data_IF_452530780450
#
_entry.id   IF_452530780450
#
_cell.length_a   1.000
_cell.length_b   1.000
_cell.length_c   1.000
_cell.angle_alpha   90.00
_cell.angle_beta   90.00
_cell.angle_gamma   90.00
#
_symmetry.space_group_name_H-M   'P 1'
#
loop_
_entity.id
_entity.type
_entity.pdbx_description
1 polymer ?
#
# COMPACT_ATOMS: atom_id res chain seq x y z
N UNK A 1 16.42 21.05 -14.17
CA UNK A 1 16.64 19.91 -15.24
C UNK A 1 15.36 19.23 -15.69
N UNK A 2 15.26 18.44 -16.74
CA UNK A 2 13.68 18.22 -16.94
C UNK A 2 13.85 16.58 -16.17
N UNK A 3 12.70 15.88 -15.81
CA UNK A 3 12.78 14.74 -14.96
C UNK A 3 12.15 13.85 -15.83
N UNK A 4 13.04 12.49 -16.21
CA UNK A 4 12.65 11.05 -17.25
C UNK A 4 12.34 10.52 -16.13
N UNK A 5 12.04 8.88 -16.61
CA UNK A 5 11.46 8.13 -16.07
C UNK A 5 12.67 7.26 -15.21
N UNK A 6 13.64 7.57 -16.23
CA UNK A 6 14.90 6.91 -15.36
C UNK A 6 15.31 7.67 -13.73
N UNK A 7 15.41 8.35 -13.74
CA UNK A 7 15.28 9.88 -12.94
C UNK A 7 14.48 9.64 -11.56
N UNK A 8 13.30 8.66 -11.80
CA UNK A 8 12.53 8.53 -10.71
C UNK A 8 12.51 6.78 -10.70
N UNK A 9 12.74 5.99 -11.32
CA UNK A 9 13.08 4.75 -11.51
C UNK A 9 14.43 4.76 -10.11
N UNK A 10 15.07 5.75 -10.42
CA UNK A 10 16.50 5.83 -9.39
C UNK A 10 16.16 6.59 -7.81
N UNK A 11 15.47 7.29 -8.12
CA UNK A 11 15.02 7.87 -6.52
C UNK A 11 14.23 7.09 -5.99
N UNK A 12 13.20 5.67 -6.54
CA UNK A 12 12.56 5.43 -5.97
C UNK A 12 13.00 3.88 -5.50
N UNK A 13 14.64 3.47 -6.34
CA UNK A 13 15.39 2.57 -5.92
C UNK A 13 15.71 3.10 -4.74
N UNK A 14 16.32 3.78 -4.92
CA UNK A 14 17.18 4.80 -3.62
C UNK A 14 16.17 4.62 -2.46
N UNK A 15 14.62 5.25 -2.26
CA UNK A 15 14.06 5.42 -1.40
C UNK A 15 13.38 3.89 -1.03
N UNK A 16 12.52 3.19 -1.88
CA UNK A 16 12.28 1.86 -1.60
C UNK A 16 12.83 0.67 -2.63
N UNK A 17 13.88 0.30 -2.58
CA UNK A 17 15.10 -0.58 -3.33
C UNK A 17 13.88 -1.84 -3.31
N UNK A 18 14.29 -1.98 -4.66
CA UNK A 18 13.92 -2.83 -5.60
C UNK A 18 14.04 -4.80 -4.92
N UNK A 19 14.85 -4.89 -3.73
CA UNK A 19 15.39 -6.21 -3.60
C UNK A 19 14.56 -5.91 -2.08
N UNK A 20 13.97 -5.41 -1.44
CA UNK A 20 12.95 -5.34 -0.53
C UNK A 20 11.10 -5.46 -0.85
N UNK A 21 10.69 -6.02 -1.98
CA UNK A 21 9.91 -7.02 -2.43
C UNK A 21 9.54 -8.11 -2.04
N UNK A 22 8.64 -8.69 -2.04
CA UNK A 22 8.76 -10.09 -1.62
C UNK A 22 8.84 -10.78 -2.70
N UNK A 23 9.18 -12.19 -2.57
CA UNK A 23 9.57 -12.96 -3.70
C UNK A 23 8.64 -13.08 -4.92
N UNK A 24 7.30 -12.98 -4.08
CA UNK A 24 6.35 -13.10 -5.12
C UNK A 24 6.06 -12.24 -5.99
N UNK A 25 6.41 -10.59 -5.79
CA UNK A 25 6.05 -9.46 -6.54
C UNK A 25 6.46 -9.43 -7.55
N UNK A 26 6.33 -7.83 -7.89
CA UNK A 26 6.15 -7.17 -9.49
C UNK A 26 6.72 -5.53 -8.90
N UNK A 27 7.75 -5.11 -9.14
CA UNK A 27 7.60 -3.62 -8.56
C UNK A 27 8.66 -3.06 -9.57
N UNK A 28 8.81 -1.81 -9.86
CA UNK A 28 8.97 -0.94 -11.00
C UNK A 28 8.77 -0.37 -12.16
N UNK A 29 9.13 0.21 -13.11
CA UNK A 29 8.56 0.70 -14.59
C UNK A 29 7.98 -0.80 -15.14
N UNK A 30 6.70 -0.76 -15.48
CA UNK A 30 5.68 -1.65 -15.38
C UNK A 30 5.33 -1.48 -17.27
N UNK A 31 5.03 -0.18 -17.58
CA UNK A 31 4.78 0.28 -19.18
C UNK A 31 5.02 1.66 -19.51
N UNK A 32 6.63 1.75 -20.52
CA UNK A 32 6.49 3.11 -20.67
C UNK A 32 8.07 2.89 -21.42
N UNK A 33 8.87 3.58 -21.10
CA UNK A 33 10.30 4.10 -21.80
C UNK A 33 11.07 5.23 -20.73
N UNK A 34 12.16 4.75 -20.76
CA UNK A 34 12.99 5.20 -19.29
C UNK A 34 13.74 6.07 -19.64
N UNK A 35 13.76 6.73 -20.93
CA UNK A 35 14.48 8.20 -21.75
C UNK A 35 13.02 9.20 -21.72
N UNK A 36 12.14 8.89 -21.54
CA UNK A 36 10.70 10.05 -21.60
C UNK A 36 11.04 11.04 -20.41
N UNK A 37 10.67 11.70 -20.99
CA UNK A 37 10.48 13.29 -20.02
C UNK A 37 9.13 12.94 -19.40
N UNK A 38 9.02 12.92 -17.91
CA UNK A 38 8.05 12.96 -17.45
C UNK A 38 7.89 14.76 -16.79
N UNK A 39 6.24 14.92 -17.26
CA UNK A 39 6.12 15.95 -16.71
C UNK A 39 4.52 16.42 -15.75
N UNK A 40 4.16 15.51 -15.80
CA UNK A 40 3.14 15.16 -14.96
C UNK A 40 2.35 14.29 -14.18
N UNK A 41 2.37 13.66 -12.99
CA UNK A 41 2.42 12.22 -12.22
C UNK A 41 1.13 12.31 -11.96
N UNK A 42 0.31 11.12 -11.76
CA UNK A 42 -0.60 11.08 -11.20
C UNK A 42 -0.42 9.49 -9.84
N UNK A 43 -0.78 9.81 -9.20
CA UNK A 43 -0.88 8.87 -7.99
C UNK A 43 -2.22 8.12 -7.72
N UNK A 44 -1.80 6.96 -8.08
CA UNK A 44 -3.30 5.83 -7.77
C UNK A 44 -2.64 4.86 -6.77
N UNK A 45 -4.04 4.11 -6.53
CA UNK A 45 -3.85 2.48 -5.49
C UNK A 45 -3.48 1.52 -6.98
N UNK A 46 -4.52 1.79 -7.89
CA UNK A 46 -4.55 0.51 -9.14
C UNK A 46 -4.91 1.69 -10.14
N UNK A 47 -4.06 0.69 -11.11
CA UNK A 47 -4.11 1.66 -12.72
C UNK A 47 -5.47 0.63 -13.43
N UNK A 48 -6.69 1.28 -13.18
CA UNK A 48 -7.76 1.08 -13.67
C UNK A 48 -8.31 1.87 -15.08
N UNK A 49 -9.38 1.46 -15.81
CA UNK A 49 -9.62 2.38 -16.75
C UNK A 49 -9.87 4.03 -16.78
N UNK A 50 -10.83 3.75 -15.83
CA UNK A 50 -10.97 5.06 -15.02
C UNK A 50 -10.13 5.96 -14.68
N UNK A 51 -8.70 5.62 -14.40
CA UNK A 51 -7.44 6.43 -13.66
C UNK A 51 -6.83 6.21 -15.06
N UNK A 52 -6.98 5.90 -16.41
CA UNK A 52 -5.89 5.98 -16.93
C UNK A 52 -6.70 7.54 -17.69
N UNK A 53 -8.29 7.14 -17.95
CA UNK A 53 -9.02 8.06 -19.01
C UNK A 53 -9.11 9.13 -17.72
N UNK A 54 -8.82 9.08 -16.60
CA UNK A 54 -8.39 10.70 -15.25
C UNK A 54 -6.76 11.15 -15.95
N UNK A 55 -5.75 10.46 -16.10
CA UNK A 55 -4.44 10.53 -15.76
C UNK A 55 -4.45 11.32 -17.98
N UNK A 56 -5.46 10.94 -18.14
CA UNK A 56 -5.29 11.64 -20.35
C UNK A 56 -6.16 13.25 -19.77
N UNK A 57 -7.16 13.13 -19.58
CA UNK A 57 -7.93 14.23 -19.21
C UNK A 57 -7.00 15.28 -18.16
N UNK A 58 -6.61 14.54 -17.23
CA UNK A 58 -5.60 15.40 -16.46
C UNK A 58 -3.97 16.09 -17.00
N UNK A 59 -3.63 15.49 -18.18
CA UNK A 59 -2.45 15.42 -18.85
C UNK A 59 -1.20 14.86 -18.18
N UNK A 60 -1.70 14.12 -17.31
CA UNK A 60 -0.56 13.05 -16.40
C UNK A 60 0.20 12.05 -17.75
N UNK A 61 1.66 11.82 -18.04
CA UNK A 61 2.37 11.45 -18.79
C UNK A 61 2.70 10.48 -17.73
N UNK A 62 2.43 10.20 -16.51
CA UNK A 62 3.54 9.06 -15.59
C UNK A 62 2.14 9.00 -14.39
N UNK A 63 1.95 7.67 -14.40
CA UNK A 63 1.36 7.24 -13.11
C UNK A 63 2.07 6.45 -12.35
N UNK A 64 2.64 7.32 -10.77
CA UNK A 64 3.09 6.13 -9.70
C UNK A 64 1.85 5.04 -9.39
N UNK A 65 1.72 3.95 -9.07
CA UNK A 65 0.78 3.08 -8.37
C UNK A 65 1.62 2.45 -7.12
N UNK A 66 0.64 2.04 -6.52
CA UNK A 66 1.00 1.21 -5.66
C UNK A 66 1.16 -0.39 -6.32
N UNK A 67 -0.27 -0.89 -6.26
CA UNK A 67 -0.45 -2.27 -7.12
C UNK A 67 0.26 -2.47 -8.43
N UNK A 68 0.96 -3.61 -8.62
CA UNK A 68 1.20 -3.59 -10.19
C UNK A 68 0.07 -3.88 -11.23
N UNK A 69 -0.12 -3.63 -12.37
CA UNK A 69 -0.77 -3.46 -13.39
C UNK A 69 -0.44 -4.97 -13.79
N UNK A 70 1.20 -5.34 -14.33
CA UNK A 70 1.62 -6.43 -14.17
C UNK A 70 2.12 -8.06 -13.05
N UNK A 71 0.87 -7.53 -12.23
CA UNK A 71 1.22 -9.03 -11.32
C UNK A 71 1.42 -10.06 -11.75
N UNK A 72 0.49 -10.55 -12.89
CA UNK A 72 0.71 -11.85 -13.57
C UNK A 72 0.93 -11.86 -15.09
N UNK A 73 2.20 -12.32 -15.53
CA UNK A 73 2.83 -12.18 -16.59
C UNK A 73 1.49 -12.08 -17.69
N UNK A 74 1.39 -11.01 -18.36
CA UNK A 74 0.00 -11.64 -20.07
C UNK A 74 0.65 -12.75 -21.09
N UNK A 75 -0.23 -13.40 -21.26
CA UNK A 75 -0.22 -14.39 -22.59
C UNK A 75 -0.14 -13.86 -24.02
N UNK A 76 -0.77 -12.54 -23.85
CA UNK A 76 -1.23 -11.54 -25.10
C UNK A 76 -1.62 -10.25 -24.47
N UNK A 77 -1.53 -9.42 -25.44
CA UNK A 77 -1.81 -7.78 -25.28
C UNK A 77 -2.58 -7.36 -27.07
N UNK A 78 -4.12 -7.67 -26.53
CA UNK A 78 -5.30 -7.63 -26.86
C UNK A 78 -5.78 -7.12 -26.31
N UNK A 79 -6.91 -6.27 -27.59
CA UNK A 79 -8.23 -5.21 -27.23
C UNK A 79 -9.60 -6.15 -26.74
N UNK A 80 -8.77 -7.93 -26.92
CA UNK A 80 -9.97 -8.84 -26.23
C UNK A 80 -10.45 -8.98 -24.66
N UNK A 81 -8.78 -8.64 -23.88
CA UNK A 81 -8.55 -8.67 -22.63
C UNK A 81 -8.74 -7.19 -22.26
N UNK A 82 -9.43 -7.38 -20.85
CA UNK A 82 -9.14 -6.04 -19.78
C UNK A 82 -7.24 -5.24 -20.07
N UNK A 83 -6.89 -6.52 -19.43
CA UNK A 83 -5.43 -5.76 -19.48
C UNK A 83 -4.84 -5.73 -20.48
N UNK A 84 -4.92 -6.68 -21.73
CA UNK A 84 -5.10 -5.80 -23.16
C UNK A 84 -5.18 -4.23 -23.43
N UNK A 85 -6.87 -4.19 -23.41
CA UNK A 85 -7.29 -2.74 -23.23
C UNK A 85 -6.17 -1.81 -22.45
N UNK A 86 -5.62 -2.03 -21.55
CA UNK A 86 -5.53 -1.11 -20.48
C UNK A 86 -4.07 -0.66 -20.92
N UNK A 87 -2.81 -1.50 -21.34
CA UNK A 87 -1.92 -1.85 -21.94
C UNK A 87 -1.43 -0.67 -23.09
N UNK A 88 -2.47 -1.04 -24.12
CA UNK A 88 -2.54 -0.32 -25.58
C UNK A 88 -3.23 0.81 -24.93
N UNK A 89 -3.97 1.38 -24.94
CA UNK A 89 -4.58 2.67 -24.15
C UNK A 89 -3.45 3.76 -23.58
N UNK A 90 -3.14 2.85 -22.32
CA UNK A 90 -1.38 3.50 -21.85
C UNK A 90 -0.11 4.17 -22.74
N UNK A 91 -0.06 2.77 -23.63
CA UNK A 91 0.90 3.24 -25.02
C UNK A 91 0.93 4.09 -25.76
N UNK A 92 -0.36 3.62 -26.02
CA UNK A 92 -1.37 4.97 -27.37
C UNK A 92 -1.32 6.58 -26.64
N UNK A 93 -1.12 6.54 -25.24
CA UNK A 93 -1.40 8.04 -24.79
C UNK A 93 0.20 8.26 -24.20
N UNK A 94 1.29 7.90 -24.41
CA UNK A 94 2.22 8.10 -23.81
C UNK A 94 2.56 8.41 -22.79
N UNK A 95 1.78 7.17 -21.82
CA UNK A 95 1.51 6.88 -19.95
C UNK A 95 2.79 5.98 -19.78
N UNK A 96 3.49 6.51 -18.95
CA UNK A 96 4.50 5.48 -17.84
C UNK A 96 3.51 4.98 -16.44
N UNK A 97 4.05 3.98 -16.62
CA UNK A 97 3.15 3.25 -15.24
C UNK A 97 4.64 2.85 -14.00
N UNK A 98 4.90 3.21 -12.87
CA UNK A 98 5.51 2.75 -12.32
C UNK A 98 4.83 2.05 -10.61
N UNK A 99 5.46 0.81 -10.52
CA UNK A 99 4.20 0.14 -9.49
C UNK A 99 5.31 0.07 -7.88
N UNK A 100 5.29 0.29 -6.87
CA UNK A 100 5.94 0.30 -5.87
C UNK A 100 5.12 -0.45 -4.87
N UNK A 101 5.16 -1.51 -4.45
CA UNK A 101 4.24 -2.04 -3.76
C UNK A 101 4.46 -2.81 -2.86
N UNK A 102 5.17 -4.01 -2.55
CA UNK A 102 5.85 -4.74 -1.35
C UNK A 102 6.66 -3.88 -0.86
N UNK A 103 7.58 -3.51 -1.79
CA UNK A 103 9.20 -2.72 -1.72
C UNK A 103 8.58 -1.18 -0.70
N UNK A 104 7.55 -0.99 -0.86
CA UNK A 104 7.01 0.67 -0.13
C UNK A 104 6.54 0.00 1.14
N UNK A 105 5.49 -0.98 1.20
CA UNK A 105 5.55 -1.62 2.49
C UNK A 105 6.21 -1.71 3.47
N UNK A 106 7.75 -2.46 2.67
CA UNK A 106 8.74 -2.35 3.39
C UNK A 106 9.48 -1.40 4.23
N UNK A 107 9.13 -0.03 3.68
CA UNK A 107 10.42 0.77 3.82
C UNK A 107 9.72 1.51 5.29
N UNK A 108 10.97 2.02 5.89
CA UNK A 108 10.75 3.53 6.50
C UNK A 108 10.03 4.72 5.96
N UNK A 109 8.92 5.21 6.52
CA UNK A 109 7.97 6.10 5.89
C UNK A 109 7.22 5.44 4.95
N UNK A 110 7.19 3.96 4.70
CA UNK A 110 6.47 3.97 3.66
C UNK A 110 4.76 3.42 3.97
N UNK A 111 4.03 2.90 3.36
CA UNK A 111 2.78 2.48 3.81
C UNK A 111 2.18 2.27 4.71
N UNK A 112 2.90 0.93 5.27
CA UNK A 112 2.96 0.14 6.30
C UNK A 112 2.55 1.19 7.88
N UNK A 113 4.05 2.17 7.56
CA UNK A 113 4.14 2.68 8.63
C UNK A 113 3.35 4.28 8.73
N UNK A 114 2.84 4.73 7.46
CA UNK A 114 2.04 5.38 7.29
C UNK A 114 0.92 5.37 7.92
N UNK A 115 -0.07 3.63 7.55
CA UNK A 115 -1.13 3.59 8.31
C UNK A 115 -1.28 3.49 9.54
N UNK A 116 0.20 3.02 10.22
CA UNK A 116 0.18 2.83 11.14
C UNK A 116 0.31 4.49 12.32
N UNK A 117 0.59 5.23 11.88
CA UNK A 117 0.95 6.68 12.09
C UNK A 117 -0.59 7.39 11.96
N UNK A 118 -1.20 7.37 10.47
CA UNK A 118 -2.86 7.33 10.39
C UNK A 118 -3.68 6.61 11.84
N UNK A 119 -3.28 5.77 12.32
CA UNK A 119 -4.19 5.52 13.88
C UNK A 119 -3.61 6.05 14.61
N UNK A 120 -2.43 6.87 14.87
CA UNK A 120 -2.13 7.86 15.82
C UNK A 120 -0.93 7.03 16.99
N UNK A 121 -0.39 5.95 16.36
CA UNK A 121 0.82 4.84 16.58
C UNK A 121 1.99 5.67 16.02
N UNK A 122 3.26 6.37 16.96
CA UNK A 122 4.51 6.54 16.67
C UNK A 122 5.90 5.55 16.84
N UNK A 123 5.13 4.79 17.79
CA UNK A 123 5.98 3.67 19.05
C UNK A 123 5.77 2.72 18.17
N UNK A 124 6.55 1.69 17.01
CA UNK A 124 6.56 0.26 16.31
C UNK A 124 7.84 -0.03 16.34
N UNK A 125 7.35 -1.44 16.07
CA UNK A 125 8.69 -2.31 15.51
C UNK A 125 8.10 -2.70 14.41
N UNK A 126 8.99 -2.98 13.24
CA UNK A 126 8.96 -4.09 12.25
C UNK A 126 8.09 -5.89 12.54
N UNK A 127 7.24 -5.75 11.96
CA UNK A 127 6.44 -6.78 12.39
C UNK A 127 7.32 -8.16 11.69
N UNK A 128 7.39 -8.35 10.38
CA UNK A 128 7.93 -9.33 10.07
C UNK A 128 9.68 -8.55 8.46
N UNK A 129 10.72 -8.85 9.43
CA UNK A 129 11.68 -7.92 9.72
C UNK A 129 12.28 -8.45 7.61
N UNK A 130 12.74 -7.68 7.03
CA UNK A 130 13.46 -7.72 5.75
C UNK A 130 14.34 -8.62 5.98
N UNK A 131 14.46 -10.01 5.23
CA UNK A 131 15.60 -10.83 5.08
C UNK A 131 16.32 -10.10 3.98
N UNK A 132 16.28 -9.04 2.94
CA UNK A 132 17.27 -8.35 2.30
C UNK A 132 18.73 -8.32 2.72
N UNK A 133 19.83 -8.52 2.06
CA UNK A 133 21.02 -8.22 2.24
C UNK A 133 21.44 -6.54 2.57
N UNK A 134 21.74 -6.14 3.53
CA UNK A 134 21.89 -5.11 4.10
C UNK A 134 20.47 -4.23 4.49
N UNK A 135 19.39 -5.08 4.82
CA UNK A 135 18.35 -4.11 5.26
C UNK A 135 17.57 -4.89 6.46
N UNK A 136 18.40 -6.47 6.68
CA UNK A 136 18.35 -6.97 7.91
C UNK A 136 18.06 -6.38 9.37
N UNK A 137 17.89 -5.10 9.40
CA UNK A 137 18.08 -4.42 10.64
C UNK A 137 17.38 -3.89 11.37
N UNK A 138 16.22 -4.41 11.05
CA UNK A 138 14.78 -4.12 12.10
C UNK A 138 13.86 -3.12 11.36
N UNK A 139 14.67 -2.05 10.61
CA UNK A 139 13.81 -0.94 9.37
C UNK A 139 13.16 -1.21 9.13
N UNK A 140 13.49 -2.63 8.32
CA UNK A 140 12.86 -2.74 6.94
C UNK A 140 11.83 -3.62 6.89
N UNK A 141 10.43 -4.27 6.61
CA UNK A 141 10.05 -5.29 6.19
C UNK A 141 8.21 -4.77 6.63
N UNK A 142 7.56 -6.17 6.31
CA UNK A 142 6.27 -6.10 6.12
C UNK A 142 5.34 -5.76 7.65
N UNK A 143 4.52 -5.35 7.91
CA UNK A 143 3.64 -4.75 8.98
C UNK A 143 4.74 -4.56 10.14
N UNK A 144 3.40 -3.19 11.15
CA UNK A 144 4.04 -2.68 12.35
C UNK A 144 3.44 -3.51 13.61
N UNK A 145 4.43 -3.88 14.53
CA UNK A 145 4.05 -4.21 15.94
C UNK A 145 3.98 -3.04 16.72
N UNK A 146 2.87 -2.96 17.33
CA UNK A 146 2.77 -1.54 18.12
C UNK A 146 2.17 -2.16 19.78
N UNK A 147 3.29 -1.71 20.91
CA UNK A 147 2.73 -2.14 22.01
C UNK A 147 2.30 -0.87 22.74
N UNK A 148 1.25 -1.14 23.49
CA UNK A 148 0.57 -0.03 23.90
C UNK A 148 0.94 0.34 25.81
N UNK A 149 1.62 1.30 26.28
CA UNK A 149 1.46 1.55 27.51
C UNK A 149 0.08 1.29 28.93
N UNK A 150 -0.95 1.82 28.08
CA UNK A 150 -2.37 2.13 28.47
C UNK A 150 -3.10 1.29 27.65
N UNK A 151 -3.37 -0.16 27.84
CA UNK A 151 -4.51 -0.79 27.33
C UNK A 151 -5.75 -0.22 26.59
N UNK A 152 -6.22 -0.57 25.43
CA UNK A 152 -7.75 -0.06 25.21
C UNK A 152 -8.75 -1.22 24.35
N UNK A 153 -10.00 -1.07 24.64
CA UNK A 153 -10.61 -1.66 24.29
C UNK A 153 -10.71 -2.54 23.04
N UNK A 154 -11.25 -3.63 22.62
CA UNK A 154 -11.42 -3.85 21.45
C UNK A 154 -12.31 -2.87 20.87
N UNK A 155 -13.63 -2.70 21.42
CA UNK A 155 -14.50 -1.78 21.05
C UNK A 155 -13.96 -0.66 20.33
N UNK A 156 -13.58 0.26 21.42
CA UNK A 156 -12.77 1.60 21.30
C UNK A 156 -11.78 1.50 19.97
N UNK A 157 -10.88 0.13 19.67
CA UNK A 157 -9.96 0.20 19.15
C UNK A 157 -10.77 -0.05 17.49
N UNK A 158 -11.82 -0.59 17.83
CA UNK A 158 -12.73 -0.79 16.03
C UNK A 158 -13.09 0.73 15.99
N UNK A 159 -13.79 1.85 16.68
CA UNK A 159 -14.11 3.17 16.59
C UNK A 159 -12.63 3.66 16.01
N UNK A 160 -11.57 3.81 16.92
CA UNK A 160 -10.40 4.29 16.41
C UNK A 160 -10.26 4.18 14.63
N UNK A 161 -9.66 2.93 14.38
CA UNK A 161 -9.96 2.68 12.95
C UNK A 161 -10.31 2.77 12.14
N UNK A 162 -12.30 2.91 12.45
CA UNK A 162 -12.83 2.83 11.25
C UNK A 162 -12.74 4.62 11.17
N UNK A 163 -12.56 5.38 12.54
CA UNK A 163 -12.45 6.96 12.15
C UNK A 163 -10.92 7.19 11.75
N UNK A 164 -9.87 6.70 11.70
CA UNK A 164 -8.71 7.15 11.23
C UNK A 164 -8.25 6.67 9.68
N UNK A 165 -8.87 5.90 9.45
CA UNK A 165 -9.17 5.46 8.07
C UNK A 165 -10.12 6.07 7.16
N UNK A 166 -11.33 6.53 8.16
CA UNK A 166 -12.23 7.35 7.15
C UNK A 166 -13.21 5.80 6.63
N UNK A 167 -12.88 5.24 7.08
CA UNK A 167 -13.89 3.72 6.44
C UNK A 167 -15.13 3.87 6.69
N UNK A 168 -16.54 3.52 5.52
CA UNK A 168 -17.35 3.56 5.58
C UNK A 168 -18.17 2.40 6.41
N UNK A 169 -17.18 1.25 6.63
CA UNK A 169 -17.60 0.09 7.51
C UNK A 169 -16.02 -0.50 7.75
N UNK A 170 -16.18 -1.35 8.61
CA UNK A 170 -15.06 -2.58 9.17
C UNK A 170 -16.02 -3.76 9.30
N UNK A 171 -15.09 -4.74 9.63
CA UNK A 171 -15.59 -6.22 9.89
C UNK A 171 -14.25 -6.18 10.87
N UNK A 172 -14.84 -7.06 12.21
CA UNK A 172 -14.02 -7.27 13.39
C UNK A 172 -14.27 -8.69 13.47
N UNK A 173 -14.11 -9.65 14.86
CA UNK A 173 -13.73 -10.47 15.69
C UNK A 173 -13.27 -10.42 17.07
N UNK A 174 -14.00 -11.08 18.21
CA UNK A 174 -13.46 -11.14 19.03
C UNK A 174 -14.17 -10.47 20.40
N UNK A 175 -13.78 -10.58 21.77
CA UNK A 175 -14.36 -10.07 22.82
C UNK A 175 -14.41 -8.43 23.11
N UNK A 176 -15.45 -7.79 22.55
CA UNK A 176 -15.50 -5.93 22.58
C UNK A 176 -14.92 -5.47 24.07
N UNK A 177 -14.80 -6.13 25.04
CA UNK A 177 -14.19 -5.61 26.18
C UNK A 177 -12.52 -6.33 26.55
N UNK A 178 -12.29 -7.12 25.58
CA UNK A 178 -11.00 -7.04 26.08
C UNK A 178 -9.91 -5.62 25.77
N UNK A 179 -9.03 -6.13 26.74
CA UNK A 179 -8.00 -5.21 26.35
C UNK A 179 -6.76 -5.20 25.68
N UNK A 180 -6.87 -4.54 24.95
CA UNK A 180 -5.66 -5.06 23.70
C UNK A 180 -4.79 -4.35 24.17
N UNK A 181 -3.18 -4.49 24.56
CA UNK A 181 -2.25 -4.19 24.52
C UNK A 181 -0.96 -3.78 23.46
N UNK A 182 -0.82 -5.18 22.44
CA UNK A 182 -0.34 -5.52 21.03
C UNK A 182 -0.68 -5.07 20.15
N UNK A 183 -0.48 -4.42 19.42
CA UNK A 183 -1.41 -4.61 18.03
C UNK A 183 -0.23 -4.63 16.49
N UNK A 184 -0.95 -5.91 15.67
CA UNK A 184 -0.24 -6.06 14.69
C UNK A 184 -1.14 -4.72 13.84
N UNK A 185 -0.57 -4.58 12.85
CA UNK A 185 -0.84 -3.79 11.71
C UNK A 185 -0.45 -3.94 10.21
N UNK A 186 -0.82 -4.73 9.45
CA UNK A 186 -0.64 -5.12 7.82
C UNK A 186 -1.83 -4.19 7.29
N UNK A 187 -1.12 -3.05 6.25
CA UNK A 187 -2.04 -2.56 5.15
C UNK A 187 -2.48 -3.62 4.09
N UNK A 188 -3.29 -3.76 3.35
CA UNK A 188 -4.02 -4.12 2.61
C UNK A 188 -4.29 -6.06 3.18
N UNK A 189 -3.65 -7.07 2.15
CA UNK A 189 -3.99 -8.26 2.47
C UNK A 189 -3.66 -8.84 3.38
N UNK A 190 -3.18 -8.72 4.62
CA UNK A 190 -2.14 -9.59 5.54
C UNK A 190 -2.47 -10.64 5.84
N UNK A 191 -3.15 -11.44 5.37
CA UNK A 191 -4.05 -12.76 5.72
C UNK A 191 -3.11 -13.79 6.24
N UNK A 192 -1.87 -14.04 5.41
CA UNK A 192 -0.72 -14.75 5.65
C UNK A 192 0.41 -14.15 6.55
N UNK A 193 0.17 -13.21 7.65
CA UNK A 193 0.62 -12.62 8.84
C UNK A 193 0.02 -12.77 9.83
N UNK A 194 -1.37 -13.32 9.73
CA UNK A 194 -2.00 -13.40 11.15
C UNK A 194 -1.64 -14.88 12.26
N UNK A 195 -0.71 -15.33 11.72
CA UNK A 195 0.30 -16.61 12.55
C UNK A 195 1.32 -16.23 13.30
N UNK A 196 2.28 -14.76 11.95
CA UNK A 196 3.26 -14.44 12.55
C UNK A 196 3.04 -13.64 13.38
N UNK A 197 1.79 -12.73 13.41
CA UNK A 197 1.55 -11.40 14.86
C UNK A 197 1.03 -12.41 15.50
N UNK A 198 0.20 -13.57 15.50
CA UNK A 198 -0.22 -14.03 17.11
C UNK A 198 1.47 -14.67 17.61
N UNK A 199 2.26 -14.98 17.16
CA UNK A 199 3.40 -15.33 17.48
C UNK A 199 4.28 -14.54 18.02
N UNK A 200 4.22 -13.37 17.46
CA UNK A 200 4.87 -11.79 17.92
C UNK A 200 3.96 -11.42 19.52
N UNK A 201 3.00 -11.96 19.79
CA UNK A 201 1.92 -11.60 20.95
C UNK A 201 1.14 -10.44 20.89
N UNK A 202 0.85 -10.53 19.40
CA UNK A 202 -0.62 -9.71 19.00
C UNK A 202 -1.82 -9.63 19.85
N UNK A 203 -2.35 -8.96 20.30
CA UNK A 203 -3.74 -9.25 20.60
C UNK A 203 -4.69 -9.09 20.26
N UNK A 204 -4.74 -8.11 19.17
CA UNK A 204 -5.62 -7.91 17.93
C UNK A 204 -4.25 -7.68 17.11
N UNK A 205 -5.27 -8.25 15.46
CA UNK A 205 -4.58 -7.41 14.37
C UNK A 205 -5.73 -6.72 13.47
N UNK A 206 -5.04 -5.67 12.53
CA UNK A 206 -5.22 -4.75 11.63
C UNK A 206 -4.82 -5.28 10.72
N UNK A 207 -5.67 -5.51 9.48
CA UNK A 207 -5.40 -5.91 8.55
C UNK A 207 -6.66 -5.39 7.00
N UNK A 208 -6.76 -6.20 6.03
CA UNK A 208 -7.61 -5.95 5.01
C UNK A 208 -7.56 -7.72 4.24
N UNK A 209 -8.61 -7.68 3.69
CA UNK A 209 -8.87 -9.07 2.51
C UNK A 209 -8.87 -11.11 3.34
N UNK A 210 -9.63 -10.24 4.82
CA UNK A 210 -9.56 -11.65 5.54
C UNK A 210 -10.47 -12.20 5.14
N UNK A 211 -10.01 -14.04 5.00
CA UNK A 211 -11.53 -15.34 4.53
C UNK A 211 -12.52 -15.97 6.05
N UNK A 212 -13.12 -16.31 5.93
CA UNK A 212 -14.26 -16.27 7.34
C UNK A 212 -12.79 -17.67 7.89
N UNK A 213 -12.51 -18.97 7.41
CA UNK A 213 -12.18 -19.95 7.93
C UNK A 213 -10.74 -19.46 9.04
N UNK A 214 -9.82 -18.83 8.13
CA UNK A 214 -8.51 -18.34 8.84
C UNK A 214 -9.06 -17.18 10.56
N UNK A 215 -9.73 -16.75 10.07
CA UNK A 215 -10.26 -15.63 11.08
C UNK A 215 -11.02 -16.45 12.49
N UNK A 216 -11.91 -17.19 11.87
CA UNK A 216 -12.62 -18.21 12.70
C UNK A 216 -11.49 -19.03 13.73
N UNK A 217 -10.29 -19.40 13.12
CA UNK A 217 -9.48 -20.17 13.74
C UNK A 217 -8.87 -18.76 14.41
N UNK A 218 -7.97 -17.98 14.19
CA UNK A 218 -7.81 -16.51 14.88
C UNK A 218 -8.46 -16.53 16.13
N UNK A 219 -9.93 -16.39 15.90
CA UNK A 219 -10.48 -16.06 17.14
C UNK A 219 -10.36 -16.95 18.59
N UNK A 220 -10.40 -18.51 18.00
CA UNK A 220 -10.39 -19.80 18.72
C UNK A 220 -9.43 -19.21 19.92
N UNK A 221 -8.10 -18.76 19.10
CA UNK A 221 -6.90 -19.13 19.74
C UNK A 221 -7.27 -17.04 20.51
N UNK A 222 -8.27 -16.74 20.85
CA UNK A 222 -7.88 -15.69 21.57
C UNK A 222 -7.51 -14.24 21.08
N UNK A 223 -7.13 -14.40 20.01
CA UNK A 223 -6.82 -12.87 18.92
C UNK A 223 -7.82 -12.28 18.33
N UNK A 224 -8.06 -11.23 18.77
CA UNK A 224 -8.70 -10.18 18.04
C UNK A 224 -8.29 -9.92 16.66
N UNK A 225 -9.42 -9.59 15.55
CA UNK A 225 -8.88 -9.65 14.69
C UNK A 225 -9.66 -8.06 13.97
N UNK A 226 -9.56 -7.23 13.20
CA UNK A 226 -10.56 -5.82 12.74
C UNK A 226 -9.69 -5.59 10.90
N UNK A 227 -10.53 -6.62 10.28
CA UNK A 227 -10.84 -6.39 8.86
C UNK A 227 -11.29 -4.83 8.63
N UNK A 228 -10.25 -3.82 7.93
CA UNK A 228 -10.92 -2.46 7.41
C UNK A 228 -10.82 -2.47 6.27
N UNK A 229 -10.69 -3.33 5.28
CA UNK A 229 -11.24 -3.21 3.76
C UNK A 229 -9.15 -2.97 3.58
N UNK A 230 -8.89 -3.75 2.33
CA UNK A 230 -7.88 -3.42 1.68
C UNK A 230 -7.71 -2.52 0.94
N UNK A 231 -8.51 -1.52 0.44
CA UNK A 231 -8.37 -0.51 -0.23
C UNK A 231 -8.21 1.05 1.08
N UNK A 232 -9.12 0.73 2.10
CA UNK A 232 -9.10 1.65 3.51
C UNK A 232 -7.93 1.98 4.00
N UNK A 233 -7.22 0.58 4.16
CA UNK A 233 -5.65 0.36 4.53
C UNK A 233 -4.74 1.24 3.89
N UNK A 234 -4.65 1.15 2.54
CA UNK A 234 -3.94 1.82 1.95
C UNK A 234 -3.86 3.36 1.47
N UNK A 235 -5.05 3.28 0.73
CA UNK A 235 -5.40 4.30 -0.05
C UNK A 235 -5.19 5.35 0.47
N UNK A 236 -5.15 5.98 2.00
CA UNK A 236 -4.90 6.92 2.99
C UNK A 236 -3.46 7.33 3.12
N UNK A 237 -2.94 6.33 3.56
CA UNK A 237 -1.36 5.78 3.73
C UNK A 237 -0.84 6.35 2.32
N UNK A 238 -1.59 5.86 0.94
CA UNK A 238 -0.45 6.13 -0.51
C UNK A 238 -0.19 7.87 -0.55
N UNK A 239 -1.88 8.33 0.09
CA UNK A 239 -2.33 10.08 -0.57
C UNK A 239 -1.26 10.73 0.63
N UNK A 240 -0.90 9.97 1.70
CA UNK A 240 0.26 10.41 2.21
C UNK A 240 1.87 10.41 1.94
N UNK A 241 1.47 9.11 1.21
CA UNK A 241 2.75 8.94 0.46
C UNK A 241 3.14 9.86 -0.35
N UNK A 242 2.47 10.65 -1.48
CA UNK A 242 2.20 11.46 -2.36
C UNK A 242 2.82 12.72 -2.18
N UNK A 243 2.26 13.14 -1.18
CA UNK A 243 3.43 14.60 -0.41
C UNK A 243 4.87 13.65 -0.24
N UNK A 244 4.94 12.87 0.53
CA UNK A 244 6.81 12.52 0.65
C UNK A 244 7.23 12.39 -0.44
N UNK A 245 6.30 11.99 -1.63
CA UNK A 245 7.27 11.57 -2.87
C UNK A 245 7.41 13.06 -3.67
N UNK A 246 6.59 13.88 -3.37
CA UNK A 246 6.79 15.00 -3.57
C UNK A 246 7.82 15.69 -3.17
N UNK A 247 7.82 15.99 -1.90
CA UNK A 247 9.59 16.03 -0.91
C UNK A 247 10.56 15.78 -1.59
N UNK A 248 10.46 14.12 -2.33
CA UNK A 248 11.72 13.70 -2.68
C UNK A 248 12.14 13.96 -3.95
N UNK A 249 11.10 13.84 -4.72
CA UNK A 249 11.08 14.88 -5.96
C UNK A 249 11.94 16.58 -5.91
N UNK A 250 11.38 17.24 -5.08
CA UNK A 250 11.66 18.90 -4.73
C UNK A 250 13.61 18.38 -4.12
N UNK A 251 13.47 17.57 -3.39
CA UNK A 251 15.34 17.45 -2.77
C UNK A 251 16.15 16.78 -4.21
N UNK A 252 15.88 16.08 -5.19
CA UNK A 252 16.53 16.17 -6.24
C UNK A 252 16.48 16.98 -7.37
N UNK A 253 16.15 17.98 -7.35
CA UNK A 253 15.90 19.07 -7.99
C UNK A 253 14.66 18.91 -9.15
N UNK A 254 13.77 18.47 -8.93
CA UNK A 254 12.15 18.07 -9.23
C UNK A 254 11.14 18.70 -9.14
N UNK A 255 10.58 19.72 -10.05
CA UNK A 255 9.15 20.67 -9.50
C UNK A 255 8.29 19.85 -9.73
N UNK A 256 7.77 18.98 -10.42
CA UNK A 256 6.98 18.26 -11.00
C UNK A 256 5.53 18.22 -10.25
N UNK A 257 4.31 18.51 -11.03
CA UNK A 257 3.08 18.39 -10.60
C UNK A 257 2.66 17.11 -10.30
N UNK A 258 2.22 16.66 -9.09
CA UNK A 258 1.64 15.27 -8.52
C UNK A 258 0.10 15.82 -8.41
N UNK A 259 -0.86 14.85 -9.05
CA UNK A 259 -1.95 14.70 -8.61
C UNK A 259 -2.49 13.56 -8.51
N UNK A 260 -3.13 13.57 -7.02
CA UNK A 260 -3.91 12.31 -6.56
C UNK A 260 -5.06 12.12 -7.60
N UNK A 261 -5.23 11.01 -7.36
CA UNK A 261 -6.46 10.00 -8.53
C UNK A 261 -8.12 10.22 -7.59
N UNK A 262 -8.45 10.83 -8.44
CA UNK A 262 -10.29 10.91 -7.73
C UNK A 262 -10.87 9.81 -8.67
N UNK A 263 -10.45 8.55 -9.39
CA UNK A 263 -10.55 7.41 -10.03
C UNK A 263 -10.25 6.53 -8.60
N UNK A 264 -9.57 6.58 -8.01
CA UNK A 264 -9.01 5.59 -7.08
C UNK A 264 -10.08 5.30 -6.07
N UNK A 265 -10.98 4.39 -6.47
CA UNK A 265 -11.85 4.52 -5.16
C UNK A 265 -12.08 2.19 -4.80
N UNK A 266 -12.39 2.43 -3.69
CA UNK A 266 -12.69 1.37 -3.17
C UNK A 266 -13.87 0.46 -4.27
N UNK A 267 -13.43 -1.16 -4.93
CA UNK A 267 -14.20 -1.63 -5.62
C UNK A 267 -15.48 -1.98 -4.84
N UNK A 268 -15.68 -1.91 -3.97
CA UNK A 268 -16.73 -2.64 -2.77
C UNK A 268 -17.50 -1.09 -2.32
N UNK A 269 -19.08 -1.52 -2.64
CA UNK A 269 -20.35 -0.64 -2.11
C UNK A 269 -20.78 -1.46 -0.71
N UNK A 270 -21.06 -0.82 0.09
CA UNK A 270 -21.37 -0.57 1.52
C UNK A 270 -23.21 -0.41 1.70
N UNK A 271 -23.72 -1.24 2.27
CA UNK A 271 -25.34 -1.31 2.29
C UNK A 271 -25.61 -1.01 3.95
#
# INVERSE_FOLDING_TARGET
MSLKVKDIIKIMDQYAPIKLKEDYDNVGLMIGDKEKQVTKILVALDTTLDVIEEAKEKQCNFILNHHPILFLKPKSITTDTLLGKKIINLIKNDINVYASHTNLDSVENGINEMATRILGYDKFKVLDCSRALGYNNGKHGIGRLVKLEQGISLKELCIKVKKSFKASNIRYTGNEEKLIKTIAIINGSGQDYLNLSKTKGADCIITGDTTYHYISDIKEEGIAVIDAGHFVTEWLPMVAFSKKFEEILRNNGFNNEIIVSEKTVDPYKYV
#
